data_IF_781412181528
#
_entry.id   IF_781412181528
#
_cell.length_a   1.000
_cell.length_b   1.000
_cell.length_c   1.000
_cell.angle_alpha   90.00
_cell.angle_beta   90.00
_cell.angle_gamma   90.00
#
_symmetry.space_group_name_H-M   'P 1'
#
loop_
_entity.id
_entity.type
_entity.pdbx_description
1 polymer ?
#
# COMPACT_ATOMS: atom_id res chain seq x y z
N UNK A 1 0.18 18.71 0.32
CA UNK A 1 1.26 17.91 -0.33
C UNK A 1 1.60 18.63 -1.61
N UNK A 2 2.91 19.00 -1.82
CA UNK A 2 3.23 19.44 -2.69
C UNK A 2 2.79 18.79 -4.19
N UNK A 3 2.58 19.63 -5.38
CA UNK A 3 2.03 19.07 -6.69
C UNK A 3 3.11 18.05 -7.27
N UNK A 4 4.19 17.75 -6.75
CA UNK A 4 5.43 16.80 -7.65
C UNK A 4 4.97 15.38 -6.99
N UNK A 5 4.51 15.47 -5.39
CA UNK A 5 4.09 14.22 -4.85
C UNK A 5 3.20 13.53 -5.92
N UNK A 6 1.91 14.41 -5.73
CA UNK A 6 0.50 14.02 -5.99
C UNK A 6 0.45 13.35 -7.28
N UNK A 7 1.83 13.81 -8.64
CA UNK A 7 1.81 13.14 -9.68
C UNK A 7 2.29 12.24 -9.58
N UNK A 8 3.18 12.35 -8.82
CA UNK A 8 4.11 10.57 -9.10
C UNK A 8 3.58 9.83 -8.21
N UNK A 9 2.56 9.81 -7.21
CA UNK A 9 1.65 9.30 -6.84
C UNK A 9 0.32 8.69 -7.46
N UNK A 10 -0.29 9.70 -8.71
CA UNK A 10 -0.80 9.24 -9.58
C UNK A 10 -0.36 8.28 -10.67
N UNK A 11 0.76 8.54 -10.95
CA UNK A 11 1.76 7.88 -12.14
C UNK A 11 1.86 6.21 -11.38
N UNK A 12 2.13 6.14 -9.98
CA UNK A 12 2.54 4.64 -9.86
C UNK A 12 1.14 4.03 -9.25
N UNK A 13 0.13 4.58 -8.76
CA UNK A 13 -1.57 4.22 -8.86
C UNK A 13 -1.67 3.83 -10.27
N UNK A 14 -1.29 4.42 -11.15
CA UNK A 14 -2.03 4.14 -12.77
C UNK A 14 -0.69 2.89 -13.20
N UNK A 15 -0.14 2.48 -12.88
CA UNK A 15 1.09 1.85 -13.06
C UNK A 15 0.85 0.39 -12.20
N UNK A 16 0.37 0.53 -10.86
CA UNK A 16 -0.02 -0.29 -10.31
C UNK A 16 -1.22 -1.38 -10.82
N UNK A 17 -2.53 -0.66 -11.14
CA UNK A 17 -3.82 -1.01 -11.84
C UNK A 17 -3.58 -1.43 -13.58
N UNK A 18 -2.66 -1.24 -13.93
CA UNK A 18 -2.26 -1.53 -15.60
C UNK A 18 -1.34 -2.97 -15.23
N UNK A 19 -0.79 -3.49 -14.28
CA UNK A 19 0.61 -4.04 -14.31
C UNK A 19 0.89 -4.08 -12.09
N UNK A 20 -0.06 -5.53 -12.10
CA UNK A 20 -0.21 -5.91 -10.74
C UNK A 20 1.31 -6.11 -9.95
N UNK A 21 2.16 -6.17 -10.72
CA UNK A 21 3.84 -6.30 -10.29
C UNK A 21 4.33 -5.47 -10.17
N UNK A 22 3.85 -4.23 -9.78
CA UNK A 22 4.07 -2.82 -9.91
C UNK A 22 3.43 -2.03 -8.49
N UNK A 23 2.96 -3.22 -7.57
CA UNK A 23 2.06 -3.19 -6.38
C UNK A 23 3.73 -2.07 -5.29
N UNK A 24 3.10 -1.00 -4.91
CA UNK A 24 4.58 -0.49 -4.47
C UNK A 24 4.52 -0.81 -2.88
N UNK A 25 3.54 -1.32 -2.63
CA UNK A 25 3.19 -1.74 -0.80
C UNK A 25 3.66 -3.26 -1.02
N UNK A 26 3.33 -3.85 -1.59
CA UNK A 26 3.91 -5.31 -1.51
C UNK A 26 4.83 -5.82 -0.92
N UNK A 27 6.22 -5.32 -1.15
CA UNK A 27 7.31 -5.63 -1.00
C UNK A 27 7.95 -4.91 1.23
N UNK A 28 7.16 -3.82 1.31
CA UNK A 28 7.21 -3.22 2.39
C UNK A 28 5.70 -3.93 3.42
N UNK A 29 4.39 -4.65 3.12
CA UNK A 29 4.09 -5.07 3.82
C UNK A 29 4.58 -7.11 4.27
N UNK A 30 5.27 -7.53 2.80
CA UNK A 30 6.14 -8.69 3.02
C UNK A 30 7.30 -8.43 3.94
N UNK A 31 7.87 -7.39 3.85
CA UNK A 31 8.87 -7.12 5.29
C UNK A 31 8.54 -6.81 6.66
N UNK A 32 7.32 -6.63 6.93
CA UNK A 32 6.73 -6.26 7.64
C UNK A 32 6.01 -7.97 8.48
N UNK A 33 6.00 -8.39 7.94
CA UNK A 33 5.21 -9.77 7.79
C UNK A 33 6.36 -10.45 8.38
N UNK A 34 7.26 -10.52 7.56
CA UNK A 34 8.46 -11.62 7.99
C UNK A 34 8.71 -10.99 9.60
N UNK A 35 9.00 -9.70 9.76
CA UNK A 35 9.32 -8.83 10.54
C UNK A 35 8.18 -10.05 12.06
N UNK A 36 7.44 -9.78 11.90
CA UNK A 36 6.20 -9.79 13.11
C UNK A 36 6.23 -11.84 13.12
N UNK A 37 6.75 -12.87 11.97
CA UNK A 37 6.76 -13.86 12.11
C UNK A 37 8.15 -13.96 13.09
N UNK A 38 9.27 -13.29 12.81
CA UNK A 38 10.68 -13.48 13.38
C UNK A 38 10.56 -12.78 14.80
N UNK A 39 9.47 -11.73 15.29
CA UNK A 39 9.16 -11.25 16.58
C UNK A 39 8.67 -12.40 17.31
N UNK A 40 7.11 -12.96 16.36
CA UNK A 40 6.66 -14.12 17.29
C UNK A 40 7.63 -15.21 17.67
N UNK A 41 8.53 -15.42 16.66
CA UNK A 41 9.11 -16.86 16.65
C UNK A 41 10.27 -16.62 17.89
N UNK A 42 10.56 -15.95 18.10
CA UNK A 42 11.94 -14.96 19.49
C UNK A 42 11.37 -14.70 20.61
N UNK A 43 9.78 -14.61 20.54
CA UNK A 43 9.15 -14.36 22.16
C UNK A 43 8.70 -15.52 22.12
N UNK A 44 8.40 -17.12 21.54
CA UNK A 44 8.85 -18.37 22.15
C UNK A 44 9.94 -19.05 22.66
N UNK A 45 10.72 -18.25 21.80
CA UNK A 45 12.02 -18.81 22.52
C UNK A 45 12.76 -17.88 23.24
N UNK A 46 12.15 -16.97 24.00
CA UNK A 46 12.54 -16.13 25.22
C UNK A 46 12.69 -16.61 26.36
N UNK A 47 13.94 -16.55 27.48
CA UNK A 47 13.28 -17.33 28.44
C UNK A 47 12.83 -16.52 29.68
N UNK A 48 12.59 -15.04 29.26
CA UNK A 48 12.01 -14.65 30.71
C UNK A 48 10.93 -13.60 29.82
N UNK A 49 9.83 -13.79 30.91
CA UNK A 49 8.50 -13.15 30.48
C UNK A 49 8.42 -11.47 30.29
N UNK A 50 9.63 -10.74 30.84
CA UNK A 50 10.02 -9.52 29.68
C UNK A 50 10.09 -9.63 28.60
N UNK A 51 11.00 -10.21 28.23
CA UNK A 51 11.10 -10.09 26.80
C UNK A 51 10.38 -10.85 26.07
N UNK A 52 9.51 -12.03 26.69
CA UNK A 52 8.43 -12.48 25.66
C UNK A 52 7.47 -11.10 25.77
N UNK A 53 7.41 -10.34 26.59
CA UNK A 53 6.45 -9.20 26.67
C UNK A 53 6.94 -8.25 25.29
N UNK A 54 7.80 -7.71 25.45
CA UNK A 54 8.95 -6.88 24.56
C UNK A 54 8.56 -7.22 23.13
N UNK A 55 9.03 -8.51 22.62
CA UNK A 55 8.93 -9.11 21.56
C UNK A 55 7.30 -8.89 20.86
N UNK A 56 6.53 -9.34 22.04
CA UNK A 56 5.15 -9.49 21.61
C UNK A 56 4.62 -7.74 21.60
N UNK A 57 5.35 -7.12 21.73
CA UNK A 57 4.61 -5.53 21.43
C UNK A 57 5.40 -4.78 20.43
N UNK A 58 6.84 -5.26 20.24
CA UNK A 58 7.51 -4.98 18.79
C UNK A 58 6.87 -5.68 17.73
N UNK A 59 6.24 -7.28 17.45
CA UNK A 59 5.17 -7.41 16.69
C UNK A 59 4.06 -6.52 16.61
N UNK A 60 3.23 -5.74 17.71
CA UNK A 60 2.35 -5.30 17.23
C UNK A 60 2.45 -4.08 16.51
N UNK A 61 3.26 -3.57 17.12
CA UNK A 61 3.74 -2.29 16.22
C UNK A 61 3.49 -2.26 14.92
N UNK A 62 4.52 -3.90 14.71
CA UNK A 62 4.52 -4.17 13.04
C UNK A 62 3.59 -4.10 12.52
N UNK A 63 2.30 -4.80 12.98
CA UNK A 63 1.09 -5.43 12.73
C UNK A 63 0.66 -4.08 12.19
N UNK A 64 0.59 -2.94 13.35
CA UNK A 64 -0.40 -1.54 12.79
C UNK A 64 0.11 -0.77 11.86
N UNK A 65 1.76 -1.18 11.99
CA UNK A 65 2.14 -0.76 10.49
C UNK A 65 1.73 -1.06 9.08
N UNK A 66 1.80 -2.19 9.43
CA UNK A 66 1.10 -3.37 7.85
C UNK A 66 -0.01 -2.92 7.82
N UNK A 67 -0.99 -2.34 8.89
CA UNK A 67 -2.64 -2.02 8.59
C UNK A 67 -1.97 -0.62 7.78
N UNK A 68 -1.45 0.01 8.58
CA UNK A 68 -1.17 1.50 7.63
C UNK A 68 -1.12 1.41 6.36
N UNK A 69 -0.19 0.46 6.02
CA UNK A 69 0.23 0.47 4.19
C UNK A 69 -1.01 -0.11 3.73
N UNK A 70 -1.65 -1.33 4.04
CA UNK A 70 -3.13 -1.78 3.30
C UNK A 70 -3.62 -0.64 3.42
N UNK A 71 -4.07 0.47 4.25
CA UNK A 71 -4.68 1.53 4.12
C UNK A 71 -4.72 2.51 3.40
N UNK A 72 -3.23 2.94 3.32
CA UNK A 72 -2.69 3.59 1.97
C UNK A 72 -2.82 3.03 0.79
N UNK A 73 -2.52 1.67 0.87
CA UNK A 73 -2.91 0.47 -0.48
C UNK A 73 -4.43 0.56 -1.42
N UNK A 74 -5.41 0.43 -0.14
CA UNK A 74 -7.00 0.85 -0.42
C UNK A 74 -6.97 2.27 -0.56
N UNK A 75 -6.70 3.16 -0.25
CA UNK A 75 -7.19 4.63 -0.84
C UNK A 75 -6.47 4.58 -2.37
N UNK A 76 -4.87 4.56 -2.49
CA UNK A 76 -4.39 4.57 -3.81
C UNK A 76 -5.09 3.78 -4.84
N UNK A 77 -5.62 2.34 -4.86
CA UNK A 77 -6.62 2.00 -5.87
C UNK A 77 -7.78 3.10 -5.78
N UNK A 78 -8.18 3.49 -4.86
CA UNK A 78 -9.36 4.36 -5.20
C UNK A 78 -8.80 5.33 -6.10
N UNK A 79 -8.06 6.41 -5.55
CA UNK A 79 -7.40 7.13 -6.45
C UNK A 79 -7.33 6.53 -7.74
N UNK A 80 -6.70 5.60 -8.04
CA UNK A 80 -6.63 5.19 -9.07
C UNK A 80 -7.76 4.80 -10.19
N UNK A 81 -8.47 3.92 -9.48
CA UNK A 81 -9.95 3.82 -9.85
C UNK A 81 -10.60 4.80 -10.67
N UNK A 82 -10.89 6.16 -9.51
CA UNK A 82 -11.28 7.33 -10.25
C UNK A 82 -10.58 8.09 -11.01
N UNK A 83 -9.70 8.06 -11.38
CA UNK A 83 -8.25 8.87 -12.04
C UNK A 83 -8.80 8.01 -13.71
N UNK A 84 -9.17 6.78 -13.40
CA UNK A 84 -9.39 5.96 -14.49
C UNK A 84 -10.89 6.05 -15.33
N UNK A 85 -11.78 6.34 -14.58
CA UNK A 85 -12.42 6.76 -14.37
C UNK A 85 -13.11 8.53 -15.32
N UNK A 86 -12.22 9.09 -14.84
CA UNK A 86 -12.15 10.49 -14.61
C UNK A 86 -12.02 10.49 -16.74
N UNK A 87 -10.35 9.99 -16.38
CA UNK A 87 -9.73 10.36 -17.82
C UNK A 87 -10.58 9.08 -18.78
N UNK A 88 -11.06 7.67 -18.66
CA UNK A 88 -11.88 7.07 -19.78
C UNK A 88 -13.04 8.28 -20.22
N UNK A 89 -13.72 9.13 -19.41
CA UNK A 89 -14.57 9.56 -19.49
C UNK A 89 -14.29 11.01 -20.74
N UNK A 90 -13.14 11.70 -20.05
CA UNK A 90 -12.89 12.89 -20.75
C UNK A 90 -12.45 12.24 -22.27
N UNK A 91 -11.55 11.29 -22.69
CA UNK A 91 -11.19 10.60 -24.05
C UNK A 91 -12.44 10.17 -24.37
N UNK A 92 -13.59 9.77 -23.97
CA UNK A 92 -15.14 9.49 -24.86
C UNK A 92 -15.71 10.24 -24.93
N UNK A 93 -15.77 11.65 -24.38
CA UNK A 93 -16.09 13.15 -24.61
C UNK A 93 -15.41 13.76 -25.81
N UNK A 94 -13.57 13.20 -25.62
CA UNK A 94 -12.81 14.17 -27.06
C UNK A 94 -13.10 13.07 -27.99
N UNK A 95 -13.52 11.81 -28.19
CA UNK A 95 -13.73 11.11 -29.65
C UNK A 95 -15.20 11.68 -30.14
N UNK A 96 -16.39 11.61 -29.21
CA UNK A 96 -17.32 12.51 -29.42
C UNK A 96 -17.71 13.65 -30.13
N UNK A 97 -16.52 14.65 -29.76
CA UNK A 97 -16.50 15.88 -30.03
C UNK A 97 -15.75 16.14 -31.32
N UNK A 98 -15.00 14.79 -31.97
CA UNK A 98 -14.18 14.62 -33.09
C UNK A 98 -15.48 14.38 -34.47
N UNK A 99 -16.01 13.50 -33.85
CA UNK A 99 -17.33 12.53 -34.59
C UNK A 99 -18.19 13.64 -35.32
N UNK A 100 -18.74 14.47 -33.72
CA UNK A 100 -19.98 15.49 -34.14
C UNK A 100 -18.97 16.67 -34.78
#
# INVERSE_FOLDING_TARGET
MPAQQRIKLVFHAIQWVLFAEYDPFQGSIDRCRALVYDFVRRSRDAETVRKQANFRNLAKAQLVKMQQLEKKRASLLIHALGGLVAGGFLVGWAVLAVIL
#
